data_IF_251226457845
#
_entry.id   IF_251226457845
#
_cell.length_a   1.000
_cell.length_b   1.000
_cell.length_c   1.000
_cell.angle_alpha   90.00
_cell.angle_beta   90.00
_cell.angle_gamma   90.00
#
_symmetry.space_group_name_H-M   'P 1'
#
loop_
_entity.id
_entity.type
_entity.pdbx_description
1 polymer ?
#
# COMPACT_ATOMS: atom_id res chain seq x y z
N UNK A 1 6.32 -2.66 -4.00
CA UNK A 1 6.90 -2.81 -3.97
C UNK A 1 8.02 -2.80 -4.84
N UNK A 2 7.20 -2.51 -6.63
CA UNK A 2 8.85 -2.66 -7.63
C UNK A 2 9.31 -1.80 -7.22
N UNK A 3 8.67 -0.66 -7.22
CA UNK A 3 10.21 0.65 -6.66
C UNK A 3 10.18 1.00 -6.17
N UNK A 4 10.46 0.29 -4.59
CA UNK A 4 10.53 0.22 -3.52
C UNK A 4 11.88 -0.50 -3.64
N UNK A 5 11.99 -1.74 -4.49
CA UNK A 5 12.89 -2.99 -5.09
C UNK A 5 14.14 -2.07 -6.13
N UNK A 6 13.45 -1.43 -7.08
CA UNK A 6 14.12 -0.55 -7.90
C UNK A 6 15.49 0.12 -7.26
N UNK A 7 15.11 0.79 -6.52
CA UNK A 7 15.75 1.99 -5.46
C UNK A 7 16.44 1.25 -4.74
N UNK A 8 16.24 0.34 -4.26
CA UNK A 8 16.90 -0.55 -3.03
C UNK A 8 16.44 0.19 -1.39
N UNK A 9 15.20 0.86 -1.61
CA UNK A 9 14.76 1.19 -0.38
C UNK A 9 14.31 -0.10 0.80
N UNK A 10 14.85 0.13 1.50
CA UNK A 10 13.90 -0.65 2.76
C UNK A 10 12.64 -0.33 2.97
N UNK A 11 11.54 -1.46 2.82
CA UNK A 11 10.06 -1.32 2.85
C UNK A 11 9.76 -2.79 4.02
N UNK A 12 8.50 -2.31 4.16
CA UNK A 12 7.86 -3.40 5.17
C UNK A 12 6.58 -3.28 4.71
N UNK A 13 5.60 -4.38 4.09
CA UNK A 13 4.68 -4.55 3.49
C UNK A 13 3.46 -5.40 4.48
N UNK A 14 2.44 -4.46 4.90
CA UNK A 14 1.33 -5.31 5.43
C UNK A 14 0.28 -5.31 4.56
N UNK A 15 0.19 -6.62 5.13
CA UNK A 15 -1.11 -7.95 4.28
C UNK A 15 -2.20 -8.37 5.44
N UNK A 16 -3.22 -8.50 4.86
CA UNK A 16 -4.13 -9.03 5.48
C UNK A 16 -4.48 -10.67 5.53
N UNK A 17 -3.60 -11.17 4.83
CA UNK A 17 -3.44 -12.79 4.69
C UNK A 17 -2.66 -13.31 4.33
N UNK A 18 -2.40 -14.69 4.64
CA UNK A 18 -1.16 -15.52 4.20
C UNK A 18 -1.01 -15.34 2.86
N UNK A 19 -2.39 -16.01 2.30
CA UNK A 19 -2.35 -15.87 0.56
C UNK A 19 -1.87 -14.36 0.27
N UNK A 20 -1.59 -13.51 0.58
CA UNK A 20 -1.32 -12.17 0.36
C UNK A 20 0.45 -12.20 0.22
N UNK A 21 0.65 -12.42 1.40
CA UNK A 21 2.04 -12.53 1.95
C UNK A 21 3.03 -13.40 1.26
N UNK A 22 2.10 -14.74 1.03
CA UNK A 22 2.51 -15.49 -0.63
C UNK A 22 3.32 -14.68 -1.40
N UNK A 23 2.18 -14.56 -1.74
CA UNK A 23 1.99 -13.92 -3.22
C UNK A 23 3.16 -12.87 -3.34
N UNK A 24 3.41 -11.99 -2.69
CA UNK A 24 4.31 -10.94 -2.24
C UNK A 24 5.72 -11.89 -2.39
N UNK A 25 6.26 -12.52 -1.29
CA UNK A 25 7.48 -13.09 -1.23
C UNK A 25 8.03 -14.00 -2.32
N UNK A 26 7.58 -14.55 -3.14
CA UNK A 26 7.10 -15.32 -4.52
C UNK A 26 7.69 -14.22 -5.33
N UNK A 27 7.25 -12.95 -5.61
CA UNK A 27 7.40 -11.61 -6.42
C UNK A 27 8.71 -10.88 -5.84
N UNK A 28 9.29 -11.63 -4.79
CA UNK A 28 10.59 -10.91 -4.47
C UNK A 28 10.50 -9.97 -3.35
N UNK A 29 9.39 -9.83 -2.74
CA UNK A 29 9.42 -9.08 -1.63
C UNK A 29 10.01 -9.32 -0.14
N UNK A 30 11.07 -8.76 0.20
CA UNK A 30 11.74 -9.32 1.26
C UNK A 30 10.92 -9.60 2.59
N UNK A 31 9.87 -8.22 3.24
CA UNK A 31 9.42 -7.85 4.10
C UNK A 31 8.08 -7.65 4.20
N UNK A 32 7.30 -8.66 4.32
CA UNK A 32 6.27 -8.92 4.12
C UNK A 32 5.48 -9.35 5.72
N UNK A 33 4.78 -9.08 6.41
CA UNK A 33 3.62 -9.20 7.53
C UNK A 33 2.59 -9.53 7.16
N UNK A 34 1.89 -9.88 7.77
CA UNK A 34 0.64 -10.49 8.14
C UNK A 34 -0.07 -10.11 9.45
N UNK A 35 -1.19 -9.30 9.28
CA UNK A 35 -1.82 -8.18 10.14
C UNK A 35 -2.85 -9.21 10.93
N UNK A 36 -1.72 -9.73 12.06
CA UNK A 36 -2.61 -10.74 13.21
C UNK A 36 -2.04 -10.62 14.12
N UNK A 37 -1.99 -12.08 14.92
CA UNK A 37 -2.02 -12.09 16.54
C UNK A 37 -0.08 -12.11 16.17
N UNK A 38 0.26 -10.76 17.12
CA UNK A 38 1.28 -10.70 17.68
C UNK A 38 2.33 -9.95 16.48
N UNK A 39 1.91 -9.70 15.50
CA UNK A 39 2.13 -8.91 14.50
C UNK A 39 3.01 -7.26 14.55
N UNK A 40 2.13 -6.51 15.42
CA UNK A 40 3.11 -5.60 16.13
C UNK A 40 4.37 -5.67 16.59
N UNK A 41 4.96 -6.69 17.41
CA UNK A 41 6.00 -6.38 17.69
C UNK A 41 7.15 -7.27 16.82
N UNK A 42 6.51 -7.93 15.82
CA UNK A 42 7.68 -8.15 14.96
C UNK A 42 7.45 -6.81 13.74
N UNK A 43 6.77 -5.99 13.78
CA UNK A 43 6.75 -4.94 12.74
C UNK A 43 7.68 -3.55 13.38
N UNK A 44 7.60 -3.71 15.28
CA UNK A 44 8.72 -2.81 15.60
C UNK A 44 10.41 -3.14 15.86
N UNK A 45 10.41 -4.35 15.85
CA UNK A 45 11.68 -5.35 15.55
C UNK A 45 12.48 -4.82 14.54
N UNK A 46 11.55 -5.02 12.82
CA UNK A 46 11.82 -4.87 11.89
C UNK A 46 12.17 -3.33 11.42
N UNK A 47 11.19 -2.69 11.98
CA UNK A 47 11.02 -0.97 11.80
C UNK A 47 12.31 -0.55 12.29
N UNK A 48 12.59 -0.73 13.41
CA UNK A 48 14.24 -0.44 13.88
C UNK A 48 15.13 -0.69 13.64
N UNK A 49 15.42 -1.99 12.84
CA UNK A 49 15.99 -2.81 12.05
C UNK A 49 16.74 -2.40 11.41
N UNK A 50 15.42 -1.78 10.08
CA UNK A 50 15.39 -1.35 8.69
C UNK A 50 15.48 0.65 8.90
N UNK A 51 15.16 0.89 10.05
CA UNK A 51 14.97 2.37 10.25
C UNK A 51 13.99 2.93 9.54
N UNK A 52 12.87 2.49 9.73
CA UNK A 52 11.61 3.04 8.89
C UNK A 52 11.24 3.64 9.46
N UNK A 53 10.68 5.05 8.92
CA UNK A 53 10.29 6.16 9.70
C UNK A 53 9.25 6.73 8.31
N UNK A 54 8.82 6.15 7.26
CA UNK A 54 7.72 6.96 6.24
C UNK A 54 6.49 5.86 6.93
N UNK A 55 5.29 6.15 6.77
CA UNK A 55 4.01 5.30 6.89
C UNK A 55 3.16 5.84 5.38
N UNK A 56 2.78 4.42 4.45
CA UNK A 56 2.12 5.11 3.86
C UNK A 56 0.90 4.32 4.24
N UNK A 57 -0.55 5.01 4.45
CA UNK A 57 -1.50 4.23 4.83
C UNK A 57 -2.47 4.79 3.89
N UNK A 58 -3.04 3.39 3.38
CA UNK A 58 -4.30 3.82 2.38
C UNK A 58 -5.47 3.14 3.51
N UNK A 59 -5.18 2.06 4.35
CA UNK A 59 -6.63 1.71 5.23
C UNK A 59 -6.92 2.54 6.10
N UNK A 60 -6.11 3.33 7.19
CA UNK A 60 -6.45 4.36 8.62
C UNK A 60 -7.01 3.47 9.54
N UNK A 61 -8.07 4.07 9.96
CA UNK A 61 -8.82 3.24 11.57
C UNK A 61 -8.48 2.64 12.20
N UNK A 62 -8.61 1.50 13.05
CA UNK A 62 -8.05 0.81 14.14
C UNK A 62 -6.30 0.23 13.62
N UNK A 63 -5.99 -0.01 12.29
CA UNK A 63 -5.00 -0.72 11.78
C UNK A 63 -3.55 0.25 12.40
N UNK A 64 -3.76 1.31 11.99
CA UNK A 64 -3.51 2.65 12.38
C UNK A 64 -2.97 2.95 13.78
N UNK A 65 -4.11 2.74 14.74
CA UNK A 65 -4.23 2.31 15.53
C UNK A 65 -3.34 2.03 16.74
N UNK A 66 -2.71 0.47 15.61
CA UNK A 66 -2.10 -0.89 16.07
C UNK A 66 -0.93 -0.31 15.94
N UNK A 67 -0.68 -0.15 14.74
CA UNK A 67 0.67 0.00 14.33
C UNK A 67 1.71 1.50 14.69
N UNK A 68 1.13 2.29 15.21
CA UNK A 68 1.82 3.48 15.43
C UNK A 68 2.55 3.21 17.04
N UNK A 69 2.21 2.56 18.45
CA UNK A 69 3.01 2.25 18.86
C UNK A 69 4.53 1.32 18.39
N UNK A 70 4.71 0.84 17.67
CA UNK A 70 5.74 0.01 17.42
C UNK A 70 6.15 0.83 16.02
N UNK A 71 6.22 2.07 15.70
CA UNK A 71 7.29 2.76 14.44
C UNK A 71 8.31 3.67 15.50
N UNK A 72 9.26 3.54 14.66
CA UNK A 72 10.44 4.49 15.35
C UNK A 72 9.69 5.59 15.80
N UNK A 73 10.95 6.22 16.51
CA UNK A 73 10.90 7.82 16.70
C UNK A 73 10.81 8.73 15.41
N UNK A 74 10.33 9.99 15.29
CA UNK A 74 10.29 10.78 13.98
C UNK A 74 9.50 10.14 13.06
N UNK A 75 8.92 8.69 13.30
CA UNK A 75 7.89 8.61 12.40
C UNK A 75 7.36 9.26 11.61
N UNK A 76 7.13 9.95 10.14
CA UNK A 76 5.65 10.93 9.64
C UNK A 76 4.76 9.47 8.67
N UNK A 77 3.29 9.60 9.33
CA UNK A 77 2.80 8.77 8.86
C UNK A 77 1.42 10.18 7.51
N UNK A 78 1.62 8.86 6.35
CA UNK A 78 1.53 9.79 5.47
C UNK A 78 0.07 8.69 5.23
N UNK A 79 -1.28 9.41 5.13
CA UNK A 79 -2.48 9.18 5.05
C UNK A 79 -2.99 9.69 3.63
N UNK A 80 -3.39 8.49 3.33
CA UNK A 80 -3.70 8.55 1.58
C UNK A 80 -5.39 7.79 0.77
N UNK A 81 -5.57 7.16 2.22
CA UNK A 81 -6.73 6.28 1.62
C UNK A 81 -7.88 6.26 3.08
N UNK A 82 -8.65 5.51 2.76
CA UNK A 82 -9.60 4.89 3.80
C UNK A 82 -9.97 3.76 3.95
N UNK A 83 -9.43 3.09 3.28
CA UNK A 83 -10.51 1.41 2.79
C UNK A 83 -11.14 0.72 4.36
N UNK A 84 -10.65 1.30 5.29
CA UNK A 84 -11.23 0.38 6.75
C UNK A 84 -12.30 1.28 6.82
N UNK A 85 -13.30 2.56 6.13
CA UNK A 85 -13.92 2.65 5.94
C UNK A 85 -14.19 3.98 7.18
N UNK A 86 -15.24 4.50 7.75
CA UNK A 86 -15.26 5.99 8.69
C UNK A 86 -15.17 4.99 9.74
N UNK A 87 -14.22 4.65 10.48
CA UNK A 87 -13.66 3.91 11.45
C UNK A 87 -12.65 5.40 12.09
N UNK A 88 -12.80 5.60 13.15
CA UNK A 88 -11.47 6.75 13.46
C UNK A 88 -10.36 5.98 13.84
N UNK A 89 -9.46 7.21 13.72
CA UNK A 89 -7.79 6.57 14.04
C UNK A 89 -7.79 6.84 15.19
N UNK A 90 -7.15 5.42 16.44
CA UNK A 90 -7.08 6.22 18.03
C UNK A 90 -6.09 6.08 18.12
N UNK A 91 -4.88 7.30 18.37
CA UNK A 91 -3.43 6.84 18.11
C UNK A 91 -3.68 7.75 19.72
N UNK A 92 -2.67 6.99 21.33
CA UNK A 92 -2.42 7.84 21.82
C UNK A 92 -1.88 9.33 21.97
N UNK A 93 -2.46 10.08 22.41
CA UNK A 93 -1.79 11.48 22.33
C UNK A 93 -0.29 11.61 22.75
N UNK A 94 0.51 10.57 23.64
CA UNK A 94 1.03 10.27 24.52
C UNK A 94 2.26 10.10 22.69
N UNK A 95 2.26 9.28 22.10
CA UNK A 95 3.09 8.70 21.21
C UNK A 95 3.33 9.94 20.34
N UNK A 96 2.97 11.04 20.06
CA UNK A 96 2.99 12.57 19.36
C UNK A 96 3.78 12.97 19.79
N UNK A 97 4.17 13.23 21.54
CA UNK A 97 4.81 13.64 22.45
C UNK A 97 6.18 12.98 22.31
N UNK A 98 6.31 11.79 22.95
CA UNK A 98 7.20 10.81 23.44
C UNK A 98 8.20 10.05 21.65
N UNK A 99 7.83 9.58 20.64
CA UNK A 99 8.15 9.58 19.50
C UNK A 99 8.30 10.63 18.89
N UNK A 100 7.78 12.02 18.58
CA UNK A 100 7.67 12.35 17.45
C UNK A 100 6.95 12.43 16.47
N UNK A 101 5.72 11.73 16.89
CA UNK A 101 5.39 11.18 15.52
C UNK A 101 4.39 12.37 14.79
N UNK A 102 4.26 12.35 13.47
CA UNK A 102 3.63 13.11 12.78
C UNK A 102 2.49 12.30 11.68
N UNK A 103 1.49 12.84 11.62
CA UNK A 103 0.45 12.58 10.48
C UNK A 103 -0.17 13.57 9.92
N UNK A 104 -0.40 13.49 8.55
CA UNK A 104 -0.41 13.86 7.35
C UNK A 104 -1.15 13.71 5.99
N UNK A 105 -1.68 14.61 5.39
CA UNK A 105 -2.58 14.22 4.68
C UNK A 105 -1.20 13.80 3.15
N UNK A 106 -1.58 12.65 2.91
CA UNK A 106 -0.59 12.41 1.35
C UNK A 106 -1.85 12.76 0.56
N UNK A 107 -1.57 13.49 -0.62
CA UNK A 107 -2.66 13.83 -2.14
C UNK A 107 -1.32 13.64 -3.68
N UNK A 108 -1.89 13.03 -4.05
CA UNK A 108 -1.38 12.66 -5.48
C UNK A 108 -1.55 14.25 -6.37
N UNK A 109 -2.65 14.41 -6.58
CA UNK A 109 -2.34 15.56 -7.07
C UNK A 109 -1.97 16.95 -6.54
N UNK A 110 -1.77 16.61 -5.25
CA UNK A 110 -0.72 18.07 -4.55
C UNK A 110 0.51 17.57 -4.58
N UNK A 111 1.25 16.51 -4.87
CA UNK A 111 2.67 16.11 -4.71
C UNK A 111 3.36 17.38 -5.87
N UNK A 112 4.78 17.25 -5.18
CA UNK A 112 5.48 17.77 -6.04
C UNK A 112 6.24 17.32 -7.57
N UNK A 113 5.75 16.00 -7.95
CA UNK A 113 5.60 15.65 -8.94
C UNK A 113 5.00 15.73 -10.09
N UNK A 114 3.37 15.67 -9.49
CA UNK A 114 2.69 15.80 -9.67
C UNK A 114 2.22 17.45 -10.97
N UNK A 115 2.84 18.01 -10.01
CA UNK A 115 2.37 19.63 -10.42
C UNK A 115 3.91 20.50 -10.86
N UNK A 116 4.88 19.74 -11.62
CA UNK A 116 5.93 19.65 -11.87
C UNK A 116 5.97 18.72 -13.06
N UNK A 117 6.19 19.29 -14.30
CA UNK A 117 6.22 18.93 -15.52
C UNK A 117 7.40 17.33 -15.51
N UNK A 118 8.41 18.50 -15.24
CA UNK A 118 9.76 17.65 -15.82
C UNK A 118 9.46 16.33 -14.56
N UNK A 119 9.46 17.01 -13.50
CA UNK A 119 9.40 15.52 -12.64
C UNK A 119 8.32 14.69 -13.12
N UNK A 120 7.01 14.61 -13.28
CA UNK A 120 6.33 13.91 -13.84
C UNK A 120 6.47 13.04 -14.63
N UNK A 121 7.00 13.64 -16.05
CA UNK A 121 7.78 13.36 -17.22
C UNK A 121 8.71 12.12 -16.45
N UNK A 122 10.09 12.21 -15.55
CA UNK A 122 11.06 11.11 -15.09
C UNK A 122 10.07 10.23 -14.59
N UNK A 123 9.48 10.66 -13.46
CA UNK A 123 8.86 9.67 -12.57
C UNK A 123 7.64 8.63 -13.81
N UNK A 124 7.22 9.40 -14.38
CA UNK A 124 6.43 8.12 -16.09
C UNK A 124 7.22 7.86 -16.67
N UNK A 125 8.30 7.67 -16.88
CA UNK A 125 9.71 7.34 -17.18
C UNK A 125 10.01 6.36 -16.70
N UNK A 126 10.42 6.64 -15.68
CA UNK A 126 10.86 5.17 -14.02
C UNK A 126 9.68 4.14 -14.46
N UNK A 127 8.42 4.30 -13.91
CA UNK A 127 7.23 3.54 -13.85
C UNK A 127 7.55 2.89 -15.53
N UNK A 128 7.50 3.10 -16.87
CA UNK A 128 7.76 2.74 -17.85
C UNK A 128 8.61 1.95 -18.30
N UNK A 129 9.80 1.74 -17.62
CA UNK A 129 11.09 0.66 -17.37
C UNK A 129 10.61 -0.15 -16.26
N UNK A 130 9.75 -0.24 -15.58
CA UNK A 130 9.25 -1.32 -14.21
C UNK A 130 8.25 -2.01 -15.07
N UNK A 131 7.53 -1.52 -16.36
CA UNK A 131 6.34 -2.06 -16.71
C UNK A 131 5.80 -3.86 -17.09
N UNK A 132 7.57 -4.34 -16.64
CA UNK A 132 7.19 -5.66 -17.08
C UNK A 132 7.43 -6.45 -15.69
N UNK A 133 7.72 -5.35 -14.61
CA UNK A 133 7.87 -6.04 -13.82
C UNK A 133 6.57 -7.20 -12.83
N UNK A 134 6.45 -8.32 -12.70
CA UNK A 134 5.01 -8.80 -12.21
C UNK A 134 4.44 -8.57 -10.85
N UNK A 135 5.43 -7.25 -10.21
CA UNK A 135 4.66 -6.38 -8.94
C UNK A 135 3.47 -5.69 -9.59
N UNK A 136 4.14 -5.01 -10.88
CA UNK A 136 3.35 -4.32 -11.17
C UNK A 136 1.90 -4.99 -12.38
N UNK A 137 1.86 -5.97 -12.46
CA UNK A 137 1.01 -6.71 -13.55
C UNK A 137 -0.10 -6.62 -12.91
N UNK A 138 -1.55 -6.21 -13.39
CA UNK A 138 -2.89 -6.65 -13.04
C UNK A 138 -3.26 -8.24 -12.85
N UNK A 139 -3.22 -8.32 -11.84
CA UNK A 139 -3.73 -9.92 -11.71
C UNK A 139 -5.26 -10.04 -12.07
N UNK A 140 -5.72 -10.50 -13.04
CA UNK A 140 -7.44 -10.09 -13.94
C UNK A 140 -7.83 -11.83 -13.21
N UNK A 141 -8.70 -11.70 -12.60
CA UNK A 141 -9.37 -12.24 -11.66
C UNK A 141 -10.68 -12.87 -12.60
N UNK A 142 -11.48 -11.96 -13.30
CA UNK A 142 -12.62 -12.59 -13.94
C UNK A 142 -13.28 -10.90 -14.76
N UNK A 143 -13.42 -11.22 -16.77
CA UNK A 143 -13.70 -10.44 -17.10
C UNK A 143 -15.24 -10.48 -17.57
N UNK A 144 -15.87 -9.07 -17.42
CA UNK A 144 -17.06 -8.75 -17.68
C UNK A 144 -17.33 -8.31 -18.82
N UNK A 145 -18.37 -8.38 -19.51
CA UNK A 145 -18.89 -7.20 -20.84
C UNK A 145 -19.48 -5.93 -19.76
N UNK A 146 -19.31 -4.97 -20.75
CA UNK A 146 -19.88 -3.54 -20.09
C UNK A 146 -21.43 -3.90 -19.54
N UNK A 147 -21.87 -4.26 -20.54
CA UNK A 147 -23.54 -4.72 -19.98
C UNK A 147 -23.65 -5.38 -18.79
N UNK A 148 -22.55 -6.15 -18.00
CA UNK A 148 -22.40 -6.85 -17.03
C UNK A 148 -22.13 -6.17 -15.88
N UNK A 149 -22.05 -4.70 -16.09
CA UNK A 149 -21.26 -3.57 -14.83
C UNK A 149 -21.96 -4.04 -12.95
N UNK A 150 -23.36 -4.37 -13.15
CA UNK A 150 -23.51 -4.57 -11.76
C UNK A 150 -23.51 -6.27 -11.33
N UNK A 151 -22.74 -7.21 -11.96
CA UNK A 151 -22.37 -8.43 -11.82
C UNK A 151 -21.01 -7.74 -11.67
N UNK A 152 -20.21 -7.54 -12.07
CA UNK A 152 -18.44 -7.15 -11.84
C UNK A 152 -18.73 -6.13 -11.19
N UNK A 153 -19.23 -5.33 -10.47
CA UNK A 153 -19.74 -4.85 -8.90
C UNK A 153 -19.75 -5.90 -8.35
N UNK A 154 -20.74 -6.90 -7.87
CA UNK A 154 -21.10 -7.78 -7.16
C UNK A 154 -19.78 -8.81 -7.07
N UNK A 155 -19.06 -9.06 -7.96
CA UNK A 155 -17.98 -10.04 -7.77
C UNK A 155 -17.01 -10.09 -6.60
N UNK A 156 -17.14 -11.11 -6.17
CA UNK A 156 -15.90 -11.23 -4.74
C UNK A 156 -14.89 -12.45 -5.59
N UNK A 157 -13.49 -11.77 -5.08
CA UNK A 157 -12.64 -12.29 -6.43
C UNK A 157 -11.49 -12.72 -4.91
N UNK A 158 -10.62 -13.37 -4.94
CA UNK A 158 -9.58 -13.47 -4.27
C UNK A 158 -8.81 -12.39 -4.31
N UNK A 159 -8.18 -12.26 -3.28
CA UNK A 159 -7.38 -10.77 -3.18
C UNK A 159 -6.41 -10.78 -4.12
N UNK A 160 -6.01 -9.24 -4.10
CA UNK A 160 -4.82 -9.01 -5.44
C UNK A 160 -5.24 -8.68 -6.51
N UNK A 161 -6.80 -9.93 -7.01
CA UNK A 161 -7.73 -10.01 -8.36
C UNK A 161 -7.86 -8.19 -8.55
N UNK A 162 -8.62 -8.62 -10.19
CA UNK A 162 -9.07 -7.41 -10.52
C UNK A 162 -10.41 -7.73 -11.31
N UNK A 163 -11.44 -7.68 -11.03
CA UNK A 163 -12.57 -7.81 -11.90
C UNK A 163 -12.38 -6.65 -13.18
N UNK A 164 -12.42 -7.15 -14.37
CA UNK A 164 -12.34 -6.09 -15.48
C UNK A 164 -13.32 -5.83 -16.35
N UNK A 165 -13.37 -4.95 -17.05
CA UNK A 165 -14.82 -4.78 -17.64
C UNK A 165 -13.86 -4.61 -19.63
N UNK A 166 -14.35 -5.69 -20.26
CA UNK A 166 -13.66 -5.61 -21.67
C UNK A 166 -14.65 -5.12 -22.67
N UNK A 167 -14.77 -4.56 -23.65
CA UNK A 167 -15.07 -3.75 -24.73
C UNK A 167 -14.80 -5.35 -25.45
N UNK A 168 -16.32 -5.00 -26.35
CA UNK A 168 -16.44 -6.23 -27.34
C UNK A 168 -15.06 -6.16 -28.38
N UNK A 169 -14.64 -7.27 -29.15
CA UNK A 169 -13.17 -7.05 -30.12
C UNK A 169 -14.70 -6.48 -31.34
N UNK A 170 -13.98 -5.63 -31.82
CA UNK A 170 -14.65 -5.44 -33.06
C UNK A 170 -14.14 -6.14 -34.21
N UNK A 171 -15.32 -7.13 -34.32
CA UNK A 171 -14.65 -7.83 -35.51
C UNK A 171 -14.74 -7.52 -37.00
#
# INVERSE_FOLDING_TARGET
ASLARSRKLPAIFLVRTEAARRALVQSGVEHVLVTGEGFTDRLRALSNELATTAVFDGVGGDLLGKIAPSLPMNSTIYAYGFLGGAVPVAIPSVLFMMKNLTMRRFSNFESRTVKDQERLAAALKTLESLIDDPLLATRIGEEFRFDQIEQAMACVLPDGARAVLVAPSHA
#
